data_IF_790231959809
#
_entry.id   IF_790231959809
#
_cell.length_a   1.000
_cell.length_b   1.000
_cell.length_c   1.000
_cell.angle_alpha   90.00
_cell.angle_beta   90.00
_cell.angle_gamma   90.00
#
_symmetry.space_group_name_H-M   'P 1'
#
loop_
_entity.id
_entity.type
_entity.pdbx_description
1 polymer ?
#
# COMPACT_ATOMS: atom_id res chain seq x y z
N UNK A 1 62.28 -19.87 -72.05
CA UNK A 1 63.23 -18.71 -71.53
C UNK A 1 62.71 -19.09 -69.96
N UNK A 2 64.11 -19.25 -68.96
CA UNK A 2 63.79 -19.74 -67.62
C UNK A 2 62.57 -20.03 -66.80
N UNK A 3 63.19 -20.74 -65.59
CA UNK A 3 62.93 -20.84 -63.90
C UNK A 3 63.80 -19.63 -63.01
N UNK A 4 63.00 -19.37 -62.12
CA UNK A 4 62.44 -20.14 -61.02
C UNK A 4 61.70 -19.16 -59.96
N UNK A 5 60.87 -20.18 -58.71
CA UNK A 5 61.08 -19.97 -57.49
C UNK A 5 60.41 -18.58 -57.23
N UNK A 6 59.75 -19.04 -55.68
CA UNK A 6 59.42 -17.89 -54.91
C UNK A 6 57.70 -17.44 -54.47
N UNK A 7 57.33 -17.81 -53.47
CA UNK A 7 56.33 -17.41 -52.13
C UNK A 7 56.51 -15.97 -52.02
N UNK A 8 55.91 -14.92 -52.26
CA UNK A 8 56.06 -14.05 -50.99
C UNK A 8 54.91 -12.82 -50.82
N UNK A 9 54.58 -12.52 -49.73
CA UNK A 9 54.00 -11.58 -49.22
C UNK A 9 52.79 -10.60 -50.04
N UNK A 10 51.78 -10.57 -48.77
CA UNK A 10 50.96 -9.09 -48.98
C UNK A 10 49.84 -9.79 -47.77
N UNK A 11 50.14 -8.49 -46.58
CA UNK A 11 50.74 -7.46 -46.06
C UNK A 11 50.54 -7.49 -44.51
N UNK A 12 51.77 -6.91 -43.48
CA UNK A 12 51.71 -5.62 -43.22
C UNK A 12 50.88 -5.18 -42.29
N UNK A 13 51.67 -5.64 -40.60
CA UNK A 13 50.95 -5.16 -39.45
C UNK A 13 50.74 -3.31 -39.96
N UNK A 14 50.48 -3.10 -38.96
CA UNK A 14 50.35 -2.17 -38.20
C UNK A 14 50.06 -1.72 -36.59
N UNK A 15 51.20 -1.91 -35.61
CA UNK A 15 51.25 -1.03 -34.56
C UNK A 15 49.69 -1.12 -33.59
N UNK A 16 50.52 -1.75 -32.26
CA UNK A 16 49.82 -1.68 -30.24
C UNK A 16 49.64 0.29 -30.88
N UNK A 17 48.63 0.67 -29.58
CA UNK A 17 48.14 0.39 -28.63
C UNK A 17 46.78 0.29 -27.68
N UNK A 18 47.20 -0.04 -26.62
CA UNK A 18 45.97 0.73 -25.71
C UNK A 18 44.45 0.14 -25.42
N UNK A 19 44.43 -0.36 -24.18
CA UNK A 19 43.36 -0.79 -23.50
C UNK A 19 41.83 -0.25 -23.90
N UNK A 20 40.95 -1.03 -24.11
CA UNK A 20 39.52 -1.06 -24.22
C UNK A 20 39.45 -1.48 -22.99
N UNK A 21 38.70 -0.30 -21.71
CA UNK A 21 38.10 -0.87 -20.89
C UNK A 21 36.98 -1.46 -20.95
N UNK A 22 36.68 -2.86 -20.14
CA UNK A 22 35.22 -3.55 -20.29
C UNK A 22 34.48 -2.48 -19.22
N UNK A 23 33.75 -1.27 -19.53
CA UNK A 23 32.65 -0.93 -18.87
C UNK A 23 31.50 -1.22 -19.15
N UNK A 24 30.70 -2.64 -18.80
CA UNK A 24 29.26 -2.23 -19.22
C UNK A 24 28.77 -4.09 -18.23
N UNK A 25 28.74 -3.82 -16.80
CA UNK A 25 28.21 -4.73 -16.45
C UNK A 25 27.71 -4.38 -14.52
N UNK A 26 27.52 -3.14 -14.80
CA UNK A 26 27.49 -2.95 -12.62
C UNK A 26 26.24 -2.48 -12.73
N UNK A 27 24.96 -2.50 -13.58
CA UNK A 27 23.77 -1.62 -13.40
C UNK A 27 22.66 -3.10 -13.43
N UNK A 28 23.06 -3.85 -13.61
CA UNK A 28 21.92 -5.25 -13.70
C UNK A 28 21.56 -5.93 -11.90
N UNK A 29 22.93 -5.75 -11.40
CA UNK A 29 23.27 -5.95 -9.85
C UNK A 29 22.54 -4.91 -8.92
N UNK A 30 22.11 -3.79 -8.78
CA UNK A 30 21.73 -3.00 -8.51
C UNK A 30 20.60 -2.86 -8.85
N UNK A 31 19.63 -3.60 -9.95
CA UNK A 31 18.56 -3.41 -10.19
C UNK A 31 17.46 -4.59 -10.02
N UNK A 32 19.02 -5.83 -9.60
CA UNK A 32 17.92 -7.04 -9.35
C UNK A 32 18.06 -6.75 -7.79
N UNK A 33 19.08 -6.65 -7.23
CA UNK A 33 19.00 -6.35 -5.76
C UNK A 33 17.84 -4.97 -5.10
N UNK A 34 17.42 -4.05 -5.74
CA UNK A 34 16.48 -3.66 -5.40
C UNK A 34 15.00 -4.43 -5.90
N UNK A 35 15.19 -4.94 -6.76
CA UNK A 35 13.36 -6.24 -6.91
C UNK A 35 13.81 -6.72 -5.85
N UNK A 36 14.58 -7.68 -5.55
CA UNK A 36 14.24 -8.55 -4.19
C UNK A 36 14.48 -8.09 -3.09
N UNK A 37 14.79 -6.64 -2.60
CA UNK A 37 14.59 -5.63 -1.15
C UNK A 37 13.37 -5.51 -1.65
N UNK A 38 12.61 -5.21 -2.90
CA UNK A 38 11.42 -4.66 -2.70
C UNK A 38 10.41 -5.67 -2.66
N UNK A 39 10.78 -6.77 -3.46
CA UNK A 39 9.89 -8.38 -3.10
C UNK A 39 9.53 -8.98 -1.96
N UNK A 40 10.92 -8.75 -1.08
CA UNK A 40 11.35 -9.11 0.62
C UNK A 40 10.94 -8.05 1.40
N UNK A 41 10.71 -7.03 0.93
CA UNK A 41 9.48 -5.90 1.69
C UNK A 41 8.16 -6.12 1.68
N UNK A 42 7.38 -6.20 0.40
CA UNK A 42 6.38 -7.07 0.42
C UNK A 42 5.67 -7.99 0.81
N UNK A 43 6.68 -9.20 1.27
CA UNK A 43 6.37 -10.36 2.04
C UNK A 43 6.30 -9.80 3.14
N UNK A 44 6.67 -8.84 3.70
CA UNK A 44 6.71 -9.11 5.48
C UNK A 44 5.98 -7.95 5.40
N UNK A 45 4.96 -7.07 4.53
CA UNK A 45 3.76 -6.37 4.95
C UNK A 45 2.77 -6.90 5.34
N UNK A 46 2.29 -8.18 4.69
CA UNK A 46 1.27 -8.88 4.81
C UNK A 46 1.05 -10.12 5.83
N UNK A 47 2.38 -9.75 6.88
CA UNK A 47 2.70 -10.42 8.36
C UNK A 47 2.35 -9.11 9.47
N UNK A 48 1.64 -8.21 9.32
CA UNK A 48 2.19 -7.08 10.51
C UNK A 48 0.60 -6.60 10.36
N UNK A 49 -0.47 -6.71 9.89
CA UNK A 49 -1.86 -6.64 10.30
C UNK A 49 -2.61 -7.89 10.34
N UNK A 50 -3.46 -7.71 11.11
CA UNK A 50 -4.27 -9.07 11.42
C UNK A 50 -5.63 -8.97 10.03
N UNK A 51 -5.39 -10.39 9.22
CA UNK A 51 -6.67 -10.31 8.51
C UNK A 51 -7.70 -10.89 9.00
N UNK A 52 -8.92 -10.80 8.65
CA UNK A 52 -9.81 -11.48 9.00
C UNK A 52 -11.22 -12.07 8.03
N UNK A 53 -11.56 -13.47 8.38
CA UNK A 53 -11.48 -14.46 6.65
C UNK A 53 -13.09 -14.82 7.21
N UNK A 54 -14.04 -13.87 7.98
CA UNK A 54 -15.06 -14.90 7.79
C UNK A 54 -16.14 -13.04 8.08
N UNK A 55 -17.62 -12.95 8.50
CA UNK A 55 -18.43 -12.68 8.81
C UNK A 55 -18.26 -12.34 9.71
N UNK A 56 -18.17 -13.19 10.77
CA UNK A 56 -18.27 -13.40 12.17
C UNK A 56 -16.97 -12.89 13.09
N UNK A 57 -16.50 -13.29 12.32
CA UNK A 57 -14.92 -12.42 12.72
C UNK A 57 -14.82 -10.89 12.74
N UNK A 58 -15.05 -10.40 11.63
CA UNK A 58 -15.57 -8.93 11.25
C UNK A 58 -16.23 -8.18 12.68
N UNK A 59 -17.52 -9.30 12.53
CA UNK A 59 -18.47 -8.50 13.64
C UNK A 59 -18.01 -8.63 15.35
N UNK A 60 -17.12 -9.96 15.65
CA UNK A 60 -16.74 -10.23 16.73
C UNK A 60 -15.49 -9.04 16.93
N UNK A 61 -15.17 -8.59 15.96
CA UNK A 61 -13.92 -7.54 16.02
C UNK A 61 -14.68 -5.95 16.71
N UNK A 62 -15.43 -5.83 16.05
CA UNK A 62 -16.18 -4.70 16.57
C UNK A 62 -16.90 -4.48 17.50
N UNK A 63 -17.32 -5.81 17.75
CA UNK A 63 -18.21 -5.72 19.14
C UNK A 63 -17.36 -5.78 20.30
N UNK A 64 -16.40 -6.69 20.12
CA UNK A 64 -15.00 -6.86 21.16
C UNK A 64 -14.13 -5.26 22.12
N UNK A 65 -14.50 -4.93 20.97
CA UNK A 65 -13.71 -3.27 21.41
C UNK A 65 -14.15 -2.13 21.53
N UNK A 66 -14.18 -2.12 22.75
CA UNK A 66 -14.92 -0.95 23.54
C UNK A 66 -14.41 0.52 24.01
N UNK A 67 -13.12 0.52 24.02
CA UNK A 67 -12.09 1.71 24.20
C UNK A 67 -11.30 1.91 23.05
N UNK A 68 -11.25 1.28 22.16
CA UNK A 68 -10.54 1.64 20.83
C UNK A 68 -11.12 1.79 19.78
N UNK A 69 -10.46 2.68 18.57
CA UNK A 69 -11.31 2.48 17.52
C UNK A 69 -11.21 1.14 16.77
N UNK A 70 -12.44 0.78 16.01
CA UNK A 70 -11.75 -0.52 14.87
C UNK A 70 -11.78 -0.05 13.39
N UNK A 71 -10.98 -0.27 13.32
CA UNK A 71 -10.57 -0.06 11.17
C UNK A 71 -10.18 -0.76 10.96
N UNK A 72 -11.59 -1.10 9.58
CA UNK A 72 -11.44 -1.89 9.08
C UNK A 72 -11.13 -1.75 7.67
N UNK A 73 -10.25 -2.52 6.92
CA UNK A 73 -9.80 -1.86 5.49
C UNK A 73 -10.57 -3.10 4.59
N UNK A 74 -11.13 -2.54 3.58
CA UNK A 74 -12.15 -3.64 2.66
C UNK A 74 -11.41 -3.84 1.50
N UNK A 75 -10.68 -4.88 0.62
CA UNK A 75 -10.40 -4.61 -0.45
C UNK A 75 -9.03 -5.84 -0.65
N UNK A 76 -9.02 -6.33 -1.72
CA UNK A 76 -8.17 -7.16 -2.23
C UNK A 76 -6.46 -6.69 -1.98
N UNK A 77 -5.99 -8.06 -1.72
CA UNK A 77 -4.54 -7.91 -1.20
C UNK A 77 -3.26 -7.22 -2.21
N UNK A 78 -3.73 -8.31 -3.36
CA UNK A 78 -3.47 -7.85 -4.67
C UNK A 78 -3.37 -6.76 -5.47
N UNK A 79 -5.00 -6.15 -4.99
CA UNK A 79 -4.74 -4.74 -5.86
C UNK A 79 -3.95 -3.55 -5.38
N UNK A 80 -3.40 -2.94 -6.44
CA UNK A 80 -2.58 -1.96 -6.16
C UNK A 80 -3.05 -0.47 -5.09
N UNK A 81 -4.12 -0.13 -5.51
CA UNK A 81 -4.55 0.68 -4.55
C UNK A 81 -4.93 0.49 -2.49
N UNK A 82 -4.96 -1.01 -2.77
CA UNK A 82 -5.31 -1.25 -1.27
C UNK A 82 -3.40 -1.56 -1.06
N UNK A 83 -2.62 -2.43 -1.63
CA UNK A 83 -1.53 -2.11 -1.40
C UNK A 83 -1.10 -0.73 -0.77
N UNK A 84 -1.05 0.30 -1.27
CA UNK A 84 -0.80 1.28 -0.87
C UNK A 84 -1.11 1.45 0.45
N UNK A 85 -2.52 1.49 0.37
CA UNK A 85 -3.37 1.91 2.06
C UNK A 85 -2.74 0.82 2.81
N UNK A 86 -2.14 -0.46 2.75
CA UNK A 86 -1.75 -0.94 3.64
C UNK A 86 -0.37 -0.69 3.71
N UNK A 87 0.49 -0.25 2.92
CA UNK A 87 1.86 0.40 3.43
C UNK A 87 1.66 1.48 4.52
N UNK A 88 0.43 2.37 4.30
CA UNK A 88 0.11 3.69 5.53
C UNK A 88 -0.06 2.92 6.47
N UNK A 89 -0.82 2.17 6.43
CA UNK A 89 -1.44 1.30 7.63
C UNK A 89 -0.85 0.32 8.32
N UNK A 90 -0.10 -0.18 7.92
CA UNK A 90 0.95 -1.10 8.70
C UNK A 90 2.44 0.02 9.67
N UNK A 91 2.59 1.49 8.60
CA UNK A 91 3.37 2.52 9.43
C UNK A 91 3.28 2.72 10.58
N UNK A 92 1.57 3.01 10.37
CA UNK A 92 0.74 4.09 11.68
C UNK A 92 0.10 2.95 12.91
N UNK A 93 0.33 1.43 12.51
CA UNK A 93 -0.16 0.75 13.57
C UNK A 93 0.46 0.63 14.54
N UNK A 94 1.62 0.36 14.94
CA UNK A 94 2.43 0.68 15.83
C UNK A 94 2.09 2.14 16.86
N UNK A 95 2.05 3.40 16.54
CA UNK A 95 1.76 4.89 16.70
C UNK A 95 0.54 4.74 17.44
N UNK A 96 -0.82 4.29 16.60
CA UNK A 96 -2.25 4.85 17.22
C UNK A 96 -2.94 3.32 18.08
N UNK A 97 -2.49 1.79 18.33
CA UNK A 97 -2.57 1.10 18.85
C UNK A 97 -3.02 1.30 20.40
N UNK A 98 -2.60 2.05 20.99
CA UNK A 98 -3.08 2.53 22.29
C UNK A 98 -4.57 2.96 22.35
N UNK A 99 -4.97 3.57 21.09
CA UNK A 99 -6.63 3.97 20.89
C UNK A 99 -7.02 3.62 19.39
N UNK A 100 -6.59 2.85 18.56
CA UNK A 100 -6.99 2.30 17.33
C UNK A 100 -6.35 0.44 17.37
N UNK A 101 -7.27 -0.17 16.68
CA UNK A 101 -6.65 -1.35 16.15
C UNK A 101 -7.12 -1.31 14.58
N UNK A 102 -6.33 -1.85 13.44
CA UNK A 102 -6.76 -2.54 11.91
C UNK A 102 -6.82 -3.45 12.00
N UNK A 103 -7.89 -3.74 11.10
CA UNK A 103 -7.85 -5.40 10.37
C UNK A 103 -8.20 -4.96 9.07
N UNK A 104 -7.73 -6.34 8.22
CA UNK A 104 -7.64 -6.17 6.65
C UNK A 104 -8.72 -7.24 6.48
N UNK A 105 -9.84 -7.48 5.90
CA UNK A 105 -10.87 -7.93 5.14
C UNK A 105 -10.52 -7.96 3.37
N UNK A 106 -10.40 -9.46 2.66
CA UNK A 106 -10.92 -9.48 1.77
C UNK A 106 -12.20 -9.61 0.98
N UNK A 107 -12.74 -8.98 0.40
CA UNK A 107 -14.15 -9.15 0.00
C UNK A 107 -14.83 -9.74 -0.75
N UNK A 108 -13.30 -10.95 -1.82
CA UNK A 108 -14.04 -11.90 -2.19
C UNK A 108 -14.18 -13.26 -0.91
N UNK A 109 -13.58 -13.22 -0.07
CA UNK A 109 -13.22 -13.88 0.92
C UNK A 109 -14.49 -14.00 1.85
N UNK A 110 -14.75 -12.89 2.18
CA UNK A 110 -15.68 -12.38 3.07
C UNK A 110 -16.69 -11.32 2.53
N UNK A 111 -17.86 -12.20 1.64
CA UNK A 111 -18.98 -10.99 0.48
C UNK A 111 -19.75 -10.61 1.10
N UNK A 112 -19.96 -10.84 2.83
CA UNK A 112 -21.41 -10.53 3.51
C UNK A 112 -21.63 -8.95 3.53
N UNK A 113 -20.41 -8.21 3.49
CA UNK A 113 -20.78 -6.66 3.45
C UNK A 113 -20.59 -5.93 2.26
N UNK A 114 -20.46 -6.40 1.39
CA UNK A 114 -20.29 -5.95 0.03
C UNK A 114 -21.54 -5.06 -0.63
N UNK A 115 -22.78 -5.89 -0.41
CA UNK A 115 -24.16 -5.02 -0.50
C UNK A 115 -24.55 -3.59 0.66
N UNK A 116 -24.27 -4.56 2.04
CA UNK A 116 -24.48 -3.83 3.08
C UNK A 116 -24.03 -2.37 2.69
N UNK A 117 -22.66 -2.22 2.46
CA UNK A 117 -21.56 -1.45 2.62
C UNK A 117 -21.25 -0.63 1.39
N UNK A 118 -22.10 -1.17 0.13
CA UNK A 118 -21.47 -0.54 -1.06
C UNK A 118 -20.18 -0.40 -1.41
N UNK A 119 -19.70 -1.70 -1.65
CA UNK A 119 -18.20 -2.04 -1.52
C UNK A 119 -17.74 -2.46 -2.80
N UNK A 120 -18.21 -1.40 -4.08
CA UNK A 120 -17.30 -1.32 -5.09
C UNK A 120 -16.36 -0.81 -5.39
N UNK A 121 -15.46 -0.11 -4.93
CA UNK A 121 -14.22 0.92 -5.02
C UNK A 121 -13.45 -0.54 -4.54
N UNK A 122 -11.91 -0.21 -5.41
CA UNK A 122 -11.01 -1.64 -4.92
C UNK A 122 -10.37 -1.49 -3.14
N UNK A 123 -10.15 -0.38 -2.92
CA UNK A 123 -10.21 -0.52 -1.24
C UNK A 123 -10.66 0.67 -0.77
N UNK A 124 -11.31 0.24 0.61
CA UNK A 124 -12.10 1.12 1.22
C UNK A 124 -11.85 1.07 2.72
N UNK A 125 -11.93 2.23 3.32
CA UNK A 125 -11.32 2.07 5.10
C UNK A 125 -12.81 2.67 5.80
N UNK A 126 -12.74 1.65 6.52
CA UNK A 126 -14.58 2.10 7.35
C UNK A 126 -13.95 2.10 9.09
N UNK A 127 -14.55 3.06 9.79
CA UNK A 127 -14.30 3.45 11.29
C UNK A 127 -15.29 2.91 12.31
N UNK A 128 -15.35 2.27 13.05
CA UNK A 128 -16.29 1.98 13.73
C UNK A 128 -15.93 1.97 15.78
N UNK A 129 -16.65 2.61 16.53
CA UNK A 129 -16.55 2.33 17.58
C UNK A 129 -18.17 1.74 18.65
N UNK A 130 -17.67 1.12 19.20
CA UNK A 130 -18.29 0.28 20.22
C UNK A 130 -19.80 0.27 19.34
N UNK A 131 -19.47 -0.60 17.90
CA UNK A 131 -20.81 -1.07 17.33
C UNK A 131 -21.15 0.04 16.39
N UNK A 132 -20.65 1.05 16.33
CA UNK A 132 -20.87 1.90 15.92
C UNK A 132 -20.08 2.49 14.72
N UNK A 133 -21.13 2.22 13.54
CA UNK A 133 -20.25 2.84 12.09
C UNK A 133 -20.32 4.50 12.77
N UNK A 134 -18.68 5.30 12.46
CA UNK A 134 -18.55 6.27 12.28
C UNK A 134 -18.28 6.90 11.19
N UNK A 135 -18.85 8.16 10.79
CA UNK A 135 -18.68 8.46 9.87
C UNK A 135 -18.07 9.92 9.24
N UNK A 136 -16.84 9.87 7.86
CA UNK A 136 -16.36 11.32 8.58
C UNK A 136 -16.26 11.92 7.16
N UNK A 137 -16.53 12.98 7.44
CA UNK A 137 -16.30 14.43 6.53
C UNK A 137 -15.19 14.92 6.04
N UNK A 138 -15.13 14.36 4.46
CA UNK A 138 -13.51 14.94 4.13
C UNK A 138 -13.63 15.62 2.64
N UNK A 139 -15.29 15.89 2.73
CA UNK A 139 -15.42 16.68 1.91
C UNK A 139 -15.21 16.00 -0.11
N UNK A 140 -15.30 15.02 0.43
CA UNK A 140 -15.53 14.23 -0.98
C UNK A 140 -16.94 14.02 -1.58
N UNK A 141 -18.35 14.12 -0.42
CA UNK A 141 -18.93 13.51 -0.92
C UNK A 141 -19.65 12.43 -0.14
N UNK A 142 -18.78 11.50 0.00
CA UNK A 142 -18.79 9.84 0.83
C UNK A 142 -18.25 10.50 2.12
N UNK A 143 -19.41 10.19 3.09
CA UNK A 143 -18.64 10.22 4.59
C UNK A 143 -18.76 8.65 5.14
N UNK A 144 -19.04 7.90 4.22
CA UNK A 144 -19.67 6.31 4.87
C UNK A 144 -17.58 5.87 5.08
N UNK A 145 -16.96 5.91 4.24
CA UNK A 145 -15.54 5.35 3.61
C UNK A 145 -15.26 6.25 3.00
N UNK A 146 -13.37 6.23 3.22
CA UNK A 146 -12.24 6.41 2.49
C UNK A 146 -12.33 5.26 1.18
N UNK A 147 -11.87 5.59 0.35
CA UNK A 147 -12.34 4.97 -1.14
C UNK A 147 -11.02 5.18 -1.94
N UNK A 148 -10.04 5.86 -1.53
CA UNK A 148 -8.40 5.96 -2.36
C UNK A 148 -7.39 5.55 -1.24
N UNK A 149 -6.45 5.88 -1.27
CA UNK A 149 -5.31 5.25 -1.08
C UNK A 149 -4.44 6.68 -0.73
N UNK A 150 -4.89 6.75 0.82
CA UNK A 150 -3.74 7.92 1.34
C UNK A 150 -2.20 7.98 1.24
N UNK A 151 -1.47 9.08 0.56
CA UNK A 151 -0.10 8.66 0.59
C UNK A 151 0.94 9.43 2.16
N UNK A 152 0.47 10.15 2.98
CA UNK A 152 0.40 10.83 4.36
C UNK A 152 0.19 10.19 5.01
N UNK A 153 1.60 9.65 6.20
CA UNK A 153 1.31 8.52 7.31
C UNK A 153 0.55 9.45 8.42
N UNK A 154 0.77 11.05 8.36
CA UNK A 154 0.57 12.44 9.69
C UNK A 154 -0.88 12.30 9.29
N UNK A 155 -1.17 12.69 8.16
CA UNK A 155 -2.67 12.97 7.55
C UNK A 155 -3.89 12.00 7.88
N UNK A 156 -3.12 10.38 7.77
CA UNK A 156 -3.85 9.12 8.19
C UNK A 156 -4.15 9.35 10.07
N UNK A 157 -3.23 9.39 10.76
CA UNK A 157 -2.98 10.03 12.28
C UNK A 157 -4.00 10.78 12.63
N UNK A 158 -3.87 12.13 12.02
CA UNK A 158 -4.87 13.23 11.95
C UNK A 158 -6.27 12.72 11.83
N UNK A 159 -6.56 12.19 11.25
CA UNK A 159 -8.04 11.58 10.98
C UNK A 159 -8.58 10.65 12.14
N UNK A 160 -7.00 9.53 12.42
CA UNK A 160 -7.77 8.60 13.01
C UNK A 160 -7.78 9.24 14.57
N UNK A 161 -6.97 9.92 15.14
CA UNK A 161 -7.45 11.10 16.54
C UNK A 161 -8.58 12.17 16.11
N UNK A 162 -9.64 12.30 15.10
CA UNK A 162 -9.85 13.26 14.97
C UNK A 162 -11.14 12.60 15.63
N UNK A 163 -11.39 10.96 14.64
CA UNK A 163 -12.76 10.38 14.73
C UNK A 163 -12.54 9.98 16.31
N UNK A 164 -11.48 9.35 16.42
CA UNK A 164 -11.48 9.00 18.06
C UNK A 164 -12.17 9.81 19.06
N UNK A 165 -11.54 11.12 18.87
CA UNK A 165 -12.03 11.86 19.67
C UNK A 165 -13.58 12.54 19.50
N UNK A 166 -14.07 12.36 18.17
CA UNK A 166 -15.62 12.39 17.94
C UNK A 166 -16.20 11.40 18.54
N UNK A 167 -16.14 10.02 18.30
CA UNK A 167 -16.67 8.98 18.50
C UNK A 167 -16.79 8.64 20.10
N UNK A 168 -15.46 9.38 20.85
CA UNK A 168 -15.67 9.47 22.54
C UNK A 168 -16.85 10.12 22.88
N UNK A 169 -17.22 11.45 21.90
CA UNK A 169 -18.09 12.56 22.25
C UNK A 169 -19.53 11.82 22.33
N UNK A 170 -19.76 10.49 21.47
CA UNK A 170 -21.01 10.11 21.05
C UNK A 170 -21.45 10.78 19.50
N UNK A 171 -20.24 11.10 18.91
CA UNK A 171 -20.64 11.64 17.84
C UNK A 171 -20.11 10.70 16.87
N UNK A 172 -21.37 10.53 15.66
CA UNK A 172 -22.03 9.81 14.18
C UNK A 172 -21.37 10.03 13.42
N UNK A 173 -21.16 11.41 13.04
CA UNK A 173 -20.50 12.08 12.48
C UNK A 173 -19.14 13.02 12.37
N UNK A 174 -17.40 13.25 12.10
CA UNK A 174 -16.90 13.69 12.37
C UNK A 174 -16.17 14.20 10.92
N UNK A 175 -16.11 15.48 11.54
CA UNK A 175 -15.34 16.51 10.26
C UNK A 175 -13.72 16.45 10.14
N UNK A 176 -13.44 16.03 9.01
CA UNK A 176 -12.00 15.73 9.23
C UNK A 176 -11.27 17.04 9.43
N UNK A 177 -9.73 16.90 9.81
CA UNK A 177 -9.14 18.58 9.67
C UNK A 177 -8.66 18.91 8.43
N UNK A 178 -8.63 18.18 7.69
CA UNK A 178 -8.35 18.81 6.37
C UNK A 178 -9.91 18.39 5.34
N UNK A 179 -9.65 19.12 4.41
CA UNK A 179 -10.75 18.96 3.32
C UNK A 179 -10.00 18.60 1.89
N UNK A 180 -10.60 17.20 1.43
CA UNK A 180 -9.83 16.50 0.53
C UNK A 180 -11.18 16.92 -1.19
N UNK A 181 -12.09 18.00 -1.34
CA UNK A 181 -12.21 18.31 -2.03
C UNK A 181 -11.58 18.84 -3.36
N UNK A 182 -10.98 18.92 -3.29
CA UNK A 182 -9.78 19.50 -4.25
C UNK A 182 -8.77 18.58 -4.91
N UNK A 183 -8.30 18.06 -4.01
CA UNK A 183 -7.62 16.59 -4.34
C UNK A 183 -8.35 15.25 -5.81
N UNK A 184 -9.31 15.13 -5.30
CA UNK A 184 -10.62 13.97 -6.12
C UNK A 184 -11.41 14.71 -6.73
N UNK A 185 -11.28 16.10 -7.12
CA UNK A 185 -12.12 16.82 -8.21
C UNK A 185 -11.93 15.89 -9.76
N UNK A 186 -12.20 14.99 -9.94
CA UNK A 186 -12.04 14.20 -11.09
C UNK A 186 -13.79 14.98 -12.12
#
# INVERSE_FOLDING_TARGET
MWAPSSDPSKGFQPKFPLRISINRSAEATGEVRRRRRRRRRRARMSYLLPHLHSGWAVDQAILAEEERLVIIRFGHDWDETCMQMDEVLAAVAETIKNFAVIYLVDITEVPDFNTMYELYDPSTVMFFFRNKHIMIDLGTGNNNKINWALKDKQEFIDIVETVYRGARKGRGLVIAPKDYSTKYRY
#
